data_IF_587680171897
#
_entry.id   IF_587680171897
#
_cell.length_a   1.000
_cell.length_b   1.000
_cell.length_c   1.000
_cell.angle_alpha   90.00
_cell.angle_beta   90.00
_cell.angle_gamma   90.00
#
_symmetry.space_group_name_H-M   'P 1'
#
loop_
_entity.id
_entity.type
_entity.pdbx_description
1 polymer ?
#
# COMPACT_ATOMS: atom_id res chain seq x y z
N UNK A 1 0.88 45.92 33.32
CA UNK A 1 1.28 44.47 33.45
C UNK A 1 0.53 43.81 33.63
N UNK A 2 -0.61 43.96 34.76
CA UNK A 2 -1.92 43.01 34.43
C UNK A 2 -3.07 42.67 33.45
N UNK A 3 -3.31 44.26 32.38
CA UNK A 3 -4.16 43.86 31.31
C UNK A 3 -3.31 43.04 30.50
N UNK A 4 -1.68 42.74 30.42
CA UNK A 4 -1.67 42.02 29.44
C UNK A 4 -1.49 40.47 29.74
N UNK A 5 -1.60 40.13 31.32
CA UNK A 5 -1.67 38.65 31.48
C UNK A 5 -2.64 38.23 31.75
N UNK A 6 -4.22 39.01 31.64
CA UNK A 6 -5.30 39.28 31.54
C UNK A 6 -6.09 38.63 30.01
N UNK A 7 -5.18 38.98 28.66
CA UNK A 7 -5.23 39.05 27.62
C UNK A 7 -4.32 37.46 27.19
N UNK A 8 -3.83 37.19 27.77
CA UNK A 8 -3.10 35.75 27.69
C UNK A 8 -3.44 34.99 28.22
N UNK A 9 -4.42 34.79 29.38
CA UNK A 9 -5.46 33.84 30.52
C UNK A 9 -6.13 33.77 29.59
N UNK A 10 -6.99 35.05 29.00
CA UNK A 10 -8.50 35.14 28.09
C UNK A 10 -8.03 33.76 26.20
N UNK A 11 -7.04 34.58 25.93
CA UNK A 11 -6.01 33.50 24.81
C UNK A 11 -6.04 32.47 25.53
N UNK A 12 -5.47 31.98 26.25
CA UNK A 12 -5.14 30.22 26.13
C UNK A 12 -6.40 29.48 26.77
N UNK A 13 -7.64 30.40 27.69
CA UNK A 13 -8.77 29.70 27.59
C UNK A 13 -9.77 29.75 26.14
N UNK A 14 -9.74 30.58 25.42
CA UNK A 14 -9.91 30.32 24.23
C UNK A 14 -9.48 29.12 23.18
N UNK A 15 -8.41 29.16 23.16
CA UNK A 15 -7.39 27.95 22.55
C UNK A 15 -7.58 26.97 23.31
N UNK A 16 -8.14 26.65 24.65
CA UNK A 16 -8.23 25.45 25.12
C UNK A 16 -9.86 25.01 24.93
N UNK A 17 -10.75 25.61 24.71
CA UNK A 17 -12.06 25.48 24.27
C UNK A 17 -12.28 25.26 22.69
N UNK A 18 -11.63 25.79 22.16
CA UNK A 18 -11.73 25.57 20.44
C UNK A 18 -10.55 24.32 20.51
N UNK A 19 -9.78 23.73 21.32
CA UNK A 19 -9.06 22.49 21.19
C UNK A 19 -9.96 21.70 21.65
N UNK A 20 -10.99 22.02 22.60
CA UNK A 20 -11.87 20.96 23.27
C UNK A 20 -13.51 20.76 22.25
N UNK A 21 -13.17 21.83 21.95
CA UNK A 21 -14.45 21.75 20.97
C UNK A 21 -13.99 20.75 19.59
N UNK A 22 -12.83 21.42 19.11
CA UNK A 22 -12.51 20.47 17.90
C UNK A 22 -12.30 18.88 18.19
N UNK A 23 -11.77 18.79 19.42
CA UNK A 23 -11.77 17.43 19.81
C UNK A 23 -13.31 16.64 20.03
N UNK A 24 -13.94 17.03 20.59
CA UNK A 24 -15.29 16.83 20.75
C UNK A 24 -16.41 16.87 19.16
N UNK A 25 -15.86 17.26 18.36
CA UNK A 25 -16.56 17.42 16.98
C UNK A 25 -15.44 16.77 16.20
N UNK A 26 -14.33 16.25 16.21
CA UNK A 26 -13.63 14.95 16.02
C UNK A 26 -13.95 13.92 16.47
N UNK A 27 -14.15 13.62 17.47
CA UNK A 27 -14.62 12.74 18.18
C UNK A 27 -15.92 11.91 18.38
N UNK A 28 -17.09 12.93 18.04
CA UNK A 28 -18.75 12.62 17.40
C UNK A 28 -18.43 12.55 15.75
N UNK A 29 -17.46 12.51 14.69
CA UNK A 29 -17.39 12.36 13.52
C UNK A 29 -17.08 10.90 13.48
N UNK A 30 -16.87 9.91 14.48
CA UNK A 30 -16.71 8.56 14.66
C UNK A 30 -17.93 7.85 14.36
N UNK A 31 -18.65 7.58 13.76
CA UNK A 31 -19.98 7.31 13.88
C UNK A 31 -19.53 5.71 13.72
N UNK A 32 -20.47 5.16 14.69
CA UNK A 32 -20.11 3.42 14.27
C UNK A 32 -20.96 3.01 12.77
N UNK A 33 -20.35 2.98 11.63
CA UNK A 33 -20.60 2.59 10.60
C UNK A 33 -21.45 1.14 10.56
N UNK A 34 -22.54 1.49 10.28
CA UNK A 34 -23.22 0.62 10.42
C UNK A 34 -23.02 -0.52 9.26
N UNK A 35 -22.72 -1.73 9.57
CA UNK A 35 -22.43 -2.73 8.95
C UNK A 35 -23.21 -3.18 8.14
N UNK A 36 -22.93 -3.08 6.21
CA UNK A 36 -23.86 -3.57 5.47
C UNK A 36 -23.82 -4.38 5.01
N UNK A 37 -23.19 -5.69 5.32
CA UNK A 37 -23.10 -6.90 5.44
C UNK A 37 -21.14 -7.49 5.69
N UNK A 38 -21.61 -8.52 5.31
CA UNK A 38 -20.20 -9.33 5.88
C UNK A 38 -19.27 -9.63 4.56
N UNK A 39 -18.30 -9.10 5.07
CA UNK A 39 -17.02 -9.18 3.95
C UNK A 39 -16.46 -10.15 4.68
N UNK A 40 -16.42 -11.25 2.99
CA UNK A 40 -15.00 -12.52 3.69
C UNK A 40 -14.06 -12.33 2.53
N UNK A 41 -12.86 -12.79 2.82
CA UNK A 41 -11.69 -12.59 2.08
C UNK A 41 -11.49 -14.14 1.35
N UNK A 42 -12.64 -14.52 1.18
CA UNK A 42 -12.50 -15.93 0.20
C UNK A 42 -12.34 -15.95 -0.93
N UNK A 43 -11.76 -16.62 -1.54
CA UNK A 43 -11.53 -16.54 -3.13
C UNK A 43 -12.69 -16.58 -3.68
N UNK A 44 -13.49 -15.63 -4.60
CA UNK A 44 -14.23 -15.12 -5.83
C UNK A 44 -14.48 -13.96 -6.23
N UNK A 45 -15.63 -13.49 -7.56
CA UNK A 45 -15.50 -12.28 -8.17
C UNK A 45 -15.50 -11.22 -7.10
N UNK A 46 -14.73 -10.51 -6.38
CA UNK A 46 -15.04 -9.31 -6.13
C UNK A 46 -14.12 -8.25 -5.61
N UNK A 47 -13.83 -7.31 -5.59
CA UNK A 47 -12.79 -6.46 -5.25
C UNK A 47 -13.30 -5.92 -3.65
N UNK A 48 -11.79 -5.90 -3.31
CA UNK A 48 -11.72 -5.62 -1.75
C UNK A 48 -11.08 -3.86 -1.93
N UNK A 49 -11.14 -3.32 -0.98
CA UNK A 49 -10.65 -1.87 -1.25
C UNK A 49 -11.14 -1.09 0.59
N UNK A 50 -10.41 -0.59 0.51
CA UNK A 50 -10.65 0.61 1.58
C UNK A 50 -11.27 1.73 1.24
N UNK A 51 -12.73 2.14 1.65
CA UNK A 51 -13.44 3.23 1.14
C UNK A 51 -12.95 4.61 1.85
N UNK A 52 -12.89 5.32 0.76
CA UNK A 52 -12.89 6.70 1.06
C UNK A 52 -13.82 7.58 1.25
N UNK A 53 -14.96 7.15 1.18
CA UNK A 53 -16.63 7.83 1.34
C UNK A 53 -16.85 8.12 2.33
N UNK A 54 -17.51 9.56 2.74
CA UNK A 54 -17.76 10.19 4.46
C UNK A 54 -18.30 9.25 5.09
N UNK A 55 -19.62 8.56 4.45
CA UNK A 55 -19.94 7.68 4.87
C UNK A 55 -19.60 6.22 5.94
N UNK A 56 -18.11 5.84 5.41
CA UNK A 56 -17.96 4.39 5.43
C UNK A 56 -15.92 5.05 5.48
N UNK A 57 -15.43 6.42 5.67
CA UNK A 57 -14.11 6.16 5.34
C UNK A 57 -13.04 5.33 6.11
N UNK A 58 -12.53 4.53 5.79
CA UNK A 58 -11.46 3.63 6.42
C UNK A 58 -12.00 2.65 6.52
N UNK A 59 -13.09 2.11 6.07
CA UNK A 59 -13.44 0.98 6.61
C UNK A 59 -13.35 0.02 4.95
N UNK A 60 -12.95 -1.08 5.72
CA UNK A 60 -12.64 -2.13 4.22
C UNK A 60 -13.96 -2.61 3.75
N UNK A 61 -14.26 -2.61 2.67
CA UNK A 61 -15.28 -2.98 1.45
C UNK A 61 -15.08 -4.10 0.65
N UNK A 62 -16.33 -4.57 0.07
CA UNK A 62 -16.26 -4.57 -1.33
C UNK A 62 -17.18 -4.87 -2.18
N UNK A 63 -17.08 -5.19 -3.64
CA UNK A 63 -17.87 -4.47 -5.21
C UNK A 63 -17.46 -6.47 -5.39
N UNK A 64 -18.83 -6.07 -6.30
CA UNK A 64 -18.85 -7.14 -7.34
C UNK A 64 -17.49 -6.95 -8.43
N UNK A 65 -17.16 -8.02 -9.23
CA UNK A 65 -16.09 -7.48 -10.18
C UNK A 65 -17.17 -7.35 -11.31
N UNK A 66 -18.54 -8.38 -11.49
CA UNK A 66 -19.33 -7.95 -12.46
C UNK A 66 -20.15 -6.51 -12.43
N UNK A 67 -20.03 -5.62 -11.44
CA UNK A 67 -20.91 -4.24 -11.19
C UNK A 67 -19.84 -3.83 -10.14
N UNK A 68 -18.47 -3.05 -10.53
CA UNK A 68 -17.65 -2.28 -9.31
C UNK A 68 -18.20 -0.80 -9.36
N UNK A 69 -19.10 -0.35 -9.89
CA UNK A 69 -20.24 0.97 -9.21
C UNK A 69 -21.45 0.39 -8.70
N UNK A 70 -21.43 -0.74 -7.97
CA UNK A 70 -22.66 -1.34 -7.48
C UNK A 70 -22.67 -1.03 -6.04
N UNK A 71 -23.63 -1.56 -5.24
CA UNK A 71 -23.54 -1.65 -4.05
C UNK A 71 -22.69 -2.55 -3.27
N UNK A 72 -22.11 -2.04 -2.42
CA UNK A 72 -20.94 -1.70 -1.23
C UNK A 72 -21.57 -2.64 -0.29
N UNK A 73 -20.58 -3.85 0.14
CA UNK A 73 -20.37 -4.59 1.12
C UNK A 73 -19.44 -3.92 2.43
N UNK A 74 -19.92 -3.56 3.19
CA UNK A 74 -19.33 -2.58 4.54
C UNK A 74 -18.72 -3.29 5.48
N UNK A 75 -17.34 -3.65 5.96
CA UNK A 75 -17.21 -4.17 7.12
C UNK A 75 -16.86 -3.37 8.51
N UNK A 76 -17.20 -3.48 9.56
CA UNK A 76 -16.45 -2.62 10.63
C UNK A 76 -15.09 -2.54 10.98
N UNK A 77 -14.28 -3.44 9.76
CA UNK A 77 -13.38 -3.00 10.31
C UNK A 77 -12.30 -1.71 9.69
N UNK A 78 -12.21 -1.11 10.26
CA UNK A 78 -10.98 -0.16 9.70
C UNK A 78 -9.22 -0.38 9.57
N UNK A 79 -8.84 0.37 8.44
CA UNK A 79 -7.80 0.08 7.93
C UNK A 79 -7.01 1.39 7.49
N UNK A 80 -5.69 1.73 8.24
CA UNK A 80 -5.11 2.54 6.67
C UNK A 80 -4.66 2.08 5.15
N UNK A 81 -3.91 1.00 5.64
CA UNK A 81 -3.75 0.29 4.23
C UNK A 81 -4.61 -1.42 4.66
N UNK A 82 -4.79 -1.77 3.23
CA UNK A 82 -5.34 -3.03 3.54
C UNK A 82 -4.91 -3.66 2.23
N UNK A 83 -4.80 -5.15 1.99
CA UNK A 83 -5.13 -6.13 1.25
C UNK A 83 -4.98 -7.39 1.63
N UNK A 84 -5.84 -8.32 0.34
CA UNK A 84 -6.48 -9.59 0.55
C UNK A 84 -5.30 -10.60 -0.75
N UNK A 85 -5.72 -11.91 -0.10
CA UNK A 85 -5.27 -12.98 -1.17
C UNK A 85 -5.49 -14.25 -0.60
N UNK A 86 -5.58 -15.03 -1.48
CA UNK A 86 -5.99 -16.78 -1.02
C UNK A 86 -6.87 -16.87 0.27
N UNK A 87 -7.68 -15.79 1.11
CA UNK A 87 -8.50 -16.05 1.91
C UNK A 87 -7.31 -15.18 3.21
N UNK A 88 -6.35 -14.88 3.00
CA UNK A 88 -5.74 -14.01 3.96
C UNK A 88 -5.81 -12.79 3.83
N UNK A 89 -6.00 -12.12 4.72
CA UNK A 89 -5.89 -10.25 4.42
C UNK A 89 -4.49 -9.90 5.79
N UNK A 90 -4.19 -8.50 4.84
CA UNK A 90 -3.26 -7.61 5.64
C UNK A 90 -3.66 -6.39 6.27
N UNK A 91 -3.87 -5.78 7.25
CA UNK A 91 -5.18 -4.84 7.55
C UNK A 91 -3.68 -4.01 8.42
N UNK A 92 -3.27 -2.82 7.69
CA UNK A 92 -2.25 -1.67 8.82
C UNK A 92 -3.47 -0.54 9.21
N UNK A 93 -3.13 -0.66 10.54
CA UNK A 93 -4.14 0.33 11.37
C UNK A 93 -3.70 1.08 12.27
N UNK A 94 -3.83 2.18 13.12
CA UNK A 94 -3.71 2.35 14.16
C UNK A 94 -3.69 1.31 15.41
N UNK A 95 -2.97 1.54 16.50
CA UNK A 95 -2.99 1.12 17.76
C UNK A 95 -3.32 1.31 18.47
N UNK A 96 -4.32 2.04 19.08
CA UNK A 96 -5.09 1.78 20.27
C UNK A 96 -5.09 3.48 20.06
N UNK A 97 -5.29 4.21 21.24
CA UNK A 97 -5.08 5.88 21.09
C UNK A 97 -4.11 6.56 20.73
N UNK A 98 -2.79 5.02 20.92
CA UNK A 98 -1.61 5.91 20.59
C UNK A 98 -0.82 6.39 19.12
N UNK A 99 -0.39 7.26 18.77
CA UNK A 99 0.01 7.21 17.48
C UNK A 99 1.04 6.34 16.64
N UNK A 100 1.05 5.04 17.01
CA UNK A 100 1.81 3.58 17.06
C UNK A 100 0.47 3.03 16.23
N UNK A 101 1.42 2.20 15.23
CA UNK A 101 0.57 1.56 14.32
C UNK A 101 0.80 -0.27 14.09
N UNK A 102 0.30 -0.64 13.56
CA UNK A 102 0.36 -2.53 13.70
C UNK A 102 -0.09 -3.18 12.35
N UNK A 103 0.54 -4.12 12.29
CA UNK A 103 0.09 -5.16 11.33
C UNK A 103 -0.79 -5.97 11.74
N UNK A 104 -1.93 -6.04 10.97
CA UNK A 104 -3.09 -7.08 11.43
C UNK A 104 -3.16 -8.24 10.17
N UNK A 105 -2.89 -9.68 11.01
CA UNK A 105 -3.38 -10.91 9.81
C UNK A 105 -4.66 -11.01 10.02
N UNK A 106 -5.46 -11.46 9.13
CA UNK A 106 -6.68 -11.74 9.32
C UNK A 106 -7.35 -12.92 8.66
N UNK A 107 -7.82 -13.69 9.16
CA UNK A 107 -8.44 -14.45 7.73
C UNK A 107 -9.59 -14.06 6.92
N UNK A 108 -10.49 -15.39 6.34
CA UNK A 108 -10.98 -15.29 5.31
C UNK A 108 -12.80 -14.77 5.95
N UNK A 109 -12.88 -14.20 7.33
CA UNK A 109 -14.15 -13.49 7.90
C UNK A 109 -13.64 -12.50 9.22
N UNK A 110 -12.58 -11.49 8.40
CA UNK A 110 -11.79 -10.54 8.97
C UNK A 110 -11.51 -10.98 10.35
N UNK A 111 -11.16 -11.85 11.08
CA UNK A 111 -11.06 -12.17 12.27
C UNK A 111 -9.29 -12.07 12.76
N UNK A 112 -9.21 -11.08 13.15
CA UNK A 112 -7.35 -11.02 13.55
C UNK A 112 -6.85 -12.38 13.82
N UNK A 113 -5.49 -12.92 13.54
CA UNK A 113 -5.17 -13.86 13.66
C UNK A 113 -3.72 -13.89 14.16
N UNK A 114 -2.69 -12.38 14.08
CA UNK A 114 -1.86 -12.13 14.53
C UNK A 114 -2.09 -11.03 14.72
N UNK A 115 -1.30 -10.02 15.67
CA UNK A 115 -1.35 -8.42 15.75
C UNK A 115 0.70 -8.04 15.69
N UNK A 116 1.12 -7.36 15.40
CA UNK A 116 2.70 -7.34 15.09
C UNK A 116 2.69 -5.24 15.15
N UNK A 117 3.29 -4.86 16.04
CA UNK A 117 3.71 -3.53 15.94
C UNK A 117 4.44 -2.91 15.02
N UNK A 118 4.11 -1.94 14.68
CA UNK A 118 4.86 -1.79 13.50
C UNK A 118 4.99 0.35 14.13
N UNK A 119 6.58 0.85 13.79
CA UNK A 119 7.18 2.21 13.96
C UNK A 119 7.31 2.26 12.57
N UNK A 120 6.44 3.69 11.87
CA UNK A 120 6.34 4.26 10.86
C UNK A 120 4.63 4.45 10.36
N UNK A 121 4.50 5.50 9.52
CA UNK A 121 3.30 5.54 8.86
C UNK A 121 3.12 4.56 8.06
N UNK A 122 2.32 3.84 8.16
CA UNK A 122 2.12 2.71 6.98
C UNK A 122 1.39 2.93 5.51
N UNK A 123 2.05 2.77 4.37
CA UNK A 123 2.28 3.01 3.51
C UNK A 123 1.91 2.31 2.35
N UNK A 124 1.98 0.48 2.24
CA UNK A 124 1.60 -0.41 1.58
C UNK A 124 1.63 -1.73 2.37
N UNK A 125 0.69 -2.94 1.79
CA UNK A 125 0.51 -3.87 2.24
C UNK A 125 0.33 -4.86 0.84
N UNK A 126 1.05 -5.69 1.11
CA UNK A 126 1.11 -6.73 0.35
C UNK A 126 0.65 -8.54 0.71
N UNK A 127 -0.39 -9.01 -0.06
CA UNK A 127 -0.44 -10.64 0.82
C UNK A 127 0.17 -11.45 -0.66
N UNK A 128 0.81 -12.50 -1.05
CA UNK A 128 1.09 -13.88 -1.70
C UNK A 128 -0.07 -14.15 -2.55
N UNK A 129 -0.36 -14.52 -3.53
CA UNK A 129 -1.47 -14.90 -3.87
C UNK A 129 -1.84 -16.56 -3.23
N UNK A 130 -1.45 -17.37 -2.90
CA UNK A 130 -1.30 -18.76 -1.55
C UNK A 130 -1.87 -18.12 -0.22
N UNK A 131 -1.84 -16.59 -0.03
CA UNK A 131 -1.65 -16.00 1.39
C UNK A 131 -1.23 -16.39 2.28
N UNK A 132 0.59 -16.83 2.16
CA UNK A 132 0.86 -17.22 3.65
C UNK A 132 2.15 -16.20 3.72
N UNK A 133 2.47 -15.17 1.93
CA UNK A 133 3.51 -14.42 2.54
C UNK A 133 2.57 -13.09 2.65
N UNK A 134 2.80 -12.46 3.46
CA UNK A 134 2.59 -10.36 4.12
C UNK A 134 3.71 -9.78 4.28
N UNK A 135 3.63 -8.76 3.12
CA UNK A 135 4.67 -7.67 3.15
C UNK A 135 3.55 -6.56 3.20
N UNK A 136 4.73 -5.62 4.65
CA UNK A 136 3.94 -4.07 4.39
C UNK A 136 5.51 -2.69 3.88
N UNK A 137 5.01 -2.09 4.18
CA UNK A 137 5.96 -0.41 4.11
C UNK A 137 5.28 0.22 4.87
N UNK A 138 6.18 1.36 5.94
CA UNK A 138 5.99 2.25 6.43
C UNK A 138 6.82 3.11 6.16
N UNK A 139 6.71 4.06 6.26
CA UNK A 139 7.39 5.85 6.04
C UNK A 139 8.13 5.73 7.71
N UNK A 140 9.67 6.08 7.82
CA UNK A 140 10.23 6.20 9.04
C UNK A 140 10.50 7.92 9.13
N UNK A 141 10.61 8.50 9.90
CA UNK A 141 10.88 9.85 10.35
C UNK A 141 12.06 9.66 11.13
N UNK A 142 13.22 10.01 10.66
CA UNK A 142 14.50 10.21 12.13
C UNK A 142 15.77 9.46 11.58
N UNK A 143 15.59 8.63 10.20
CA UNK A 143 17.34 8.18 9.62
C UNK A 143 18.02 9.41 8.88
N UNK A 144 18.81 10.00 9.92
CA UNK A 144 20.02 11.47 9.67
C UNK A 144 20.63 10.89 8.14
N UNK A 145 20.61 10.36 8.23
CA UNK A 145 21.70 9.80 6.69
C UNK A 145 21.47 10.17 5.33
N UNK A 146 19.59 10.12 5.45
CA UNK A 146 18.92 10.46 3.98
C UNK A 146 18.86 12.11 3.93
N UNK A 147 19.91 12.82 4.38
CA UNK A 147 19.51 14.09 4.17
C UNK A 147 18.23 14.99 4.60
N UNK A 148 17.38 14.65 5.26
CA UNK A 148 16.12 14.68 6.18
C UNK A 148 14.66 14.38 5.17
N UNK A 149 14.76 13.83 4.53
CA UNK A 149 13.70 12.91 3.60
C UNK A 149 13.25 11.75 4.14
N UNK A 150 12.11 11.52 3.87
CA UNK A 150 11.87 10.51 4.38
C UNK A 150 12.01 9.07 4.08
N UNK A 151 12.28 8.16 5.37
CA UNK A 151 13.00 6.68 4.57
C UNK A 151 11.91 5.93 5.14
N UNK A 152 12.06 4.49 4.11
CA UNK A 152 10.86 3.80 4.36
C UNK A 152 11.51 2.32 4.89
N UNK A 153 10.74 1.42 5.67
CA UNK A 153 11.40 0.54 6.16
C UNK A 153 10.27 -0.67 5.40
N UNK A 154 10.80 -1.55 4.72
CA UNK A 154 10.06 -3.32 4.51
C UNK A 154 9.98 -3.98 4.66
N UNK A 155 9.23 -5.03 5.35
CA UNK A 155 8.90 -6.33 6.30
C UNK A 155 8.54 -7.23 4.78
N UNK A 156 8.60 -8.61 5.27
CA UNK A 156 7.67 -9.66 5.20
C UNK A 156 7.53 -10.73 6.07
N UNK A 157 6.68 -11.14 6.38
CA UNK A 157 6.57 -12.46 7.07
C UNK A 157 5.75 -13.86 6.77
N UNK A 158 6.15 -14.75 6.57
CA UNK A 158 5.80 -16.01 6.37
C UNK A 158 5.10 -16.11 7.61
N UNK A 159 3.66 -16.41 7.23
CA UNK A 159 2.55 -16.70 7.85
C UNK A 159 2.79 -18.56 8.78
N UNK A 160 2.95 -19.04 7.79
CA UNK A 160 3.59 -20.65 7.73
C UNK A 160 4.42 -20.97 8.88
N UNK A 161 5.54 -20.36 8.79
CA UNK A 161 6.96 -20.45 9.72
C UNK A 161 7.12 -19.78 11.09
N UNK A 162 6.06 -18.39 10.91
CA UNK A 162 6.53 -17.27 11.68
C UNK A 162 7.83 -16.98 11.77
N UNK A 163 8.50 -16.92 10.45
CA UNK A 163 9.76 -16.22 9.97
C UNK A 163 9.34 -14.77 9.56
N UNK A 164 9.78 -13.73 10.07
CA UNK A 164 10.00 -12.43 10.21
C UNK A 164 11.13 -11.98 9.64
N UNK A 165 11.14 -11.29 8.69
CA UNK A 165 11.93 -10.00 8.01
C UNK A 165 11.78 -9.08 8.13
N UNK A 166 12.17 -8.29 9.36
CA UNK A 166 11.71 -7.21 9.80
C UNK A 166 12.11 -5.89 8.76
N UNK A 167 12.86 -5.87 7.79
CA UNK A 167 13.80 -4.86 7.35
C UNK A 167 14.24 -5.81 6.06
N UNK A 168 13.76 -5.16 4.44
CA UNK A 168 15.21 -6.04 3.56
C UNK A 168 16.26 -5.05 3.52
N UNK A 169 16.42 -3.90 4.32
CA UNK A 169 17.86 -3.53 4.37
C UNK A 169 19.07 -4.57 4.88
N UNK A 170 18.41 -5.36 5.78
CA UNK A 170 19.83 -6.34 6.28
C UNK A 170 20.03 -7.46 4.70
N UNK A 171 19.22 -7.26 3.93
CA UNK A 171 19.44 -8.36 3.04
C UNK A 171 20.51 -8.08 1.90
N UNK A 172 21.27 -9.19 1.82
CA UNK A 172 22.86 -8.97 0.61
C UNK A 172 22.33 -8.85 -0.55
N UNK A 173 22.51 -7.71 -1.14
CA UNK A 173 22.43 -6.98 -2.08
C UNK A 173 23.52 -7.45 -3.08
N UNK A 174 23.41 -7.70 -4.41
CA UNK A 174 23.92 -7.69 -5.60
C UNK A 174 23.19 -7.14 -6.78
N UNK A 175 24.10 -5.75 -6.80
CA UNK A 175 24.14 -4.49 -7.99
C UNK A 175 24.66 -5.01 -9.37
N UNK A 176 24.59 -4.81 -10.51
CA UNK A 176 24.70 -5.10 -11.72
C UNK A 176 25.95 -6.26 -11.54
N UNK A 177 25.65 -7.38 -10.92
CA UNK A 177 26.06 -8.56 -10.81
C UNK A 177 27.66 -8.56 -9.66
N UNK A 178 27.26 -7.44 -8.87
CA UNK A 178 28.56 -7.11 -7.71
C UNK A 178 27.93 -7.44 -6.79
N UNK A 179 28.56 -8.03 -5.29
CA UNK A 179 28.41 -7.70 -4.23
C UNK A 179 28.08 -5.91 -4.13
N UNK A 180 26.79 -5.37 -3.20
CA UNK A 180 26.90 -4.22 -3.01
C UNK A 180 25.99 -3.70 -1.62
N UNK A 181 26.83 -2.92 -0.74
CA UNK A 181 26.09 -2.36 0.19
C UNK A 181 26.68 -0.75 0.45
N UNK A 182 25.93 -0.36 0.78
CA UNK A 182 25.87 1.05 0.68
C UNK A 182 24.33 1.59 2.06
N UNK A 183 25.12 2.85 2.76
CA UNK A 183 24.09 3.44 3.68
C UNK A 183 22.47 3.88 3.55
N UNK A 184 22.15 4.15 2.36
CA UNK A 184 21.53 4.48 1.70
C UNK A 184 20.49 3.77 1.01
N UNK A 185 20.85 2.27 1.29
CA UNK A 185 19.76 1.41 0.70
C UNK A 185 18.55 1.20 1.69
N UNK A 186 17.27 1.57 0.70
CA UNK A 186 16.03 1.72 1.16
C UNK A 186 15.05 1.02 0.64
N UNK A 187 14.45 -0.04 0.96
CA UNK A 187 13.57 -0.89 0.35
C UNK A 187 12.11 -0.66 0.28
N UNK A 188 11.22 -0.34 -0.82
CA UNK A 188 9.41 -0.17 -0.67
C UNK A 188 8.99 -1.43 -1.72
N UNK A 189 7.27 -1.55 -1.65
CA UNK A 189 7.00 -2.33 -2.52
C UNK A 189 7.13 -3.25 -2.80
N UNK A 190 6.53 -4.29 -2.03
CA UNK A 190 7.07 -5.43 -1.99
C UNK A 190 5.84 -6.52 -3.13
N UNK A 191 5.88 -7.61 -4.36
CA UNK A 191 5.12 -8.66 -4.48
C UNK A 191 5.70 -9.74 -4.57
N UNK A 192 4.98 -11.03 -4.61
CA UNK A 192 5.58 -12.81 -4.23
C UNK A 192 5.17 -12.81 -5.35
N UNK A 193 6.11 -14.02 -5.96
CA UNK A 193 6.03 -15.25 -6.96
C UNK A 193 5.24 -16.21 -6.50
N UNK A 194 4.62 -16.89 -7.20
CA UNK A 194 3.52 -17.76 -6.68
C UNK A 194 4.42 -19.16 -5.92
N UNK A 195 5.75 -19.23 -5.57
CA UNK A 195 6.47 -20.21 -4.57
C UNK A 195 6.14 -19.49 -3.13
N UNK A 196 6.27 -18.65 -3.19
CA UNK A 196 6.02 -17.71 -1.66
C UNK A 196 7.32 -17.95 -1.15
N UNK A 197 8.83 -18.20 -2.03
CA UNK A 197 9.62 -17.70 -1.49
C UNK A 197 10.47 -16.65 -2.51
N UNK A 198 10.19 -16.48 -3.44
CA UNK A 198 10.87 -15.40 -4.15
C UNK A 198 9.77 -13.97 -4.52
N UNK A 199 10.65 -12.85 -4.13
CA UNK A 199 9.65 -11.54 -4.69
C UNK A 199 10.27 -10.78 -5.08
N UNK A 200 9.75 -9.90 -5.88
CA UNK A 200 10.02 -8.19 -6.16
C UNK A 200 9.85 -7.33 -5.53
N UNK A 201 10.75 -6.04 -5.61
CA UNK A 201 11.15 -4.85 -4.52
C UNK A 201 11.32 -4.12 -5.36
N UNK A 202 10.79 -2.87 -5.00
CA UNK A 202 11.58 -1.74 -5.04
C UNK A 202 13.07 -1.45 -4.40
N UNK A 203 14.33 -1.10 -4.88
CA UNK A 203 15.35 -0.28 -3.72
C UNK A 203 15.79 0.65 -4.41
N UNK A 204 16.46 1.24 -3.86
CA UNK A 204 16.87 2.81 -3.63
C UNK A 204 18.23 3.25 -3.29
N UNK A 205 19.25 3.26 -4.15
CA UNK A 205 20.59 3.82 -3.42
C UNK A 205 21.00 4.37 -4.73
N UNK A 206 22.14 5.48 -4.18
CA UNK A 206 22.87 7.04 -5.28
C UNK A 206 21.98 7.56 -5.78
N UNK A 207 20.61 7.50 -5.40
CA UNK A 207 19.29 8.55 -6.34
C UNK A 207 18.76 7.91 -7.35
N UNK A 208 19.20 6.67 -8.12
CA UNK A 208 18.72 5.50 -8.68
C UNK A 208 17.50 4.53 -7.92
N UNK A 209 16.20 4.22 -8.65
CA UNK A 209 15.67 3.34 -7.91
C UNK A 209 15.21 2.00 -9.06
N UNK A 210 15.43 0.97 -8.45
CA UNK A 210 15.83 -0.35 -8.90
C UNK A 210 14.57 -1.65 -8.76
N UNK A 211 13.87 -2.15 -9.71
CA UNK A 211 13.43 -3.50 -9.70
C UNK A 211 14.49 -4.25 -9.16
N UNK A 212 14.17 -4.92 -8.02
CA UNK A 212 15.22 -6.08 -7.60
C UNK A 212 13.68 -7.32 -7.79
N UNK A 213 14.56 -8.66 -7.83
CA UNK A 213 13.97 -9.71 -7.34
C UNK A 213 15.28 -10.14 -6.09
N UNK A 214 14.27 -10.97 -5.07
CA UNK A 214 14.55 -11.24 -3.94
C UNK A 214 14.45 -12.72 -3.56
N UNK A 215 14.83 -13.69 -2.95
CA UNK A 215 14.76 -14.96 -2.32
C UNK A 215 14.79 -14.57 -0.28
N UNK A 216 13.51 -15.02 -0.19
CA UNK A 216 13.67 -14.71 0.81
C UNK A 216 13.87 -15.47 2.15
N UNK A 217 14.03 -17.11 2.07
CA UNK A 217 15.21 -17.57 2.65
C UNK A 217 16.52 -17.43 2.61
N UNK A 218 16.79 -17.04 1.36
CA UNK A 218 18.55 -16.75 1.27
C UNK A 218 18.80 -15.70 1.89
N UNK A 219 17.67 -14.44 2.61
CA UNK A 219 17.96 -13.04 2.77
C UNK A 219 18.66 -12.81 1.14
N UNK A 220 18.16 -12.34 0.16
CA UNK A 220 19.10 -11.72 -1.01
C UNK A 220 18.55 -11.32 -2.45
N UNK A 221 19.32 -9.89 -2.35
CA UNK A 221 18.19 -9.56 -3.35
C UNK A 221 19.32 -8.69 -5.09
N UNK A 222 18.89 -9.06 -6.27
CA UNK A 222 19.67 -8.76 -6.91
C UNK A 222 18.83 -7.42 -7.98
N UNK A 223 19.45 -6.54 -8.70
CA UNK A 223 18.65 -5.79 -9.60
C UNK A 223 18.42 -6.32 -10.69
N UNK A 224 17.37 -5.55 -11.35
CA UNK A 224 17.19 -6.28 -12.69
C UNK A 224 17.01 -5.16 -13.82
N UNK A 225 16.48 -3.86 -12.99
CA UNK A 225 16.17 -2.57 -13.92
C UNK A 225 15.93 -1.88 -13.18
N UNK A 226 16.64 -0.68 -13.79
CA UNK A 226 16.42 0.56 -13.34
C UNK A 226 15.01 1.73 -13.70
N UNK A 227 14.58 2.67 -12.65
CA UNK A 227 13.30 3.25 -12.72
C UNK A 227 12.16 2.48 -12.48
N UNK A 228 11.68 2.21 -11.70
CA UNK A 228 11.09 1.10 -11.32
C UNK A 228 10.88 1.15 -10.04
N UNK A 229 9.09 1.76 -9.66
CA UNK A 229 9.13 1.63 -8.36
C UNK A 229 7.39 1.04 -8.05
N UNK A 230 7.30 -0.15 -6.73
CA UNK A 230 6.20 -0.65 -6.09
C UNK A 230 5.67 -1.49 -7.35
N UNK A 231 6.48 -2.55 -7.63
CA UNK A 231 6.29 -3.32 -8.06
C UNK A 231 4.41 -4.79 -7.68
N UNK A 232 4.00 -4.91 -8.91
CA UNK A 232 2.90 -6.23 -8.77
C UNK A 232 3.40 -6.79 -9.94
N UNK A 233 3.44 -8.11 -9.34
CA UNK A 233 3.40 -9.43 -10.33
C UNK A 233 1.93 -9.83 -10.46
N UNK A 234 1.57 -10.14 -12.05
CA UNK A 234 0.63 -10.56 -13.04
C UNK A 234 0.46 -11.80 -12.22
N UNK A 235 -0.81 -12.41 -12.27
CA UNK A 235 -1.21 -13.47 -11.86
C UNK A 235 -0.57 -15.01 -12.04
N UNK A 236 -0.55 -14.95 -13.59
CA UNK A 236 0.19 -15.53 -14.35
C UNK A 236 1.75 -15.77 -14.07
N UNK A 237 1.90 -14.60 -13.31
CA UNK A 237 4.09 -14.59 -13.02
C UNK A 237 5.08 -13.98 -13.65
N UNK A 238 4.35 -13.50 -15.08
CA UNK A 238 5.40 -13.31 -16.42
C UNK A 238 5.36 -11.92 -16.22
N UNK A 239 4.51 -11.06 -15.77
CA UNK A 239 4.84 -9.43 -16.00
C UNK A 239 4.41 -8.89 -14.32
N UNK A 240 4.98 -7.85 -14.29
CA UNK A 240 5.35 -7.12 -13.55
C UNK A 240 4.75 -5.83 -14.09
N UNK A 241 3.66 -4.99 -13.14
CA UNK A 241 3.27 -3.71 -13.55
C UNK A 241 3.71 -2.97 -12.55
N UNK A 242 3.78 -1.32 -12.60
CA UNK A 242 5.07 -1.31 -11.71
C UNK A 242 4.84 0.81 -12.01
N UNK A 243 5.29 1.45 -11.58
CA UNK A 243 5.31 3.76 -12.03
C UNK A 243 6.98 3.54 -12.11
N UNK A 244 7.13 4.54 -13.22
CA UNK A 244 8.32 4.52 -13.50
C UNK A 244 8.34 6.48 -13.54
N UNK A 245 9.36 6.86 -13.38
CA UNK A 245 9.31 8.51 -13.27
C UNK A 245 9.40 8.85 -14.51
N UNK A 246 8.66 10.30 -14.61
CA UNK A 246 8.95 10.73 -15.81
C UNK A 246 10.48 11.10 -16.59
N UNK A 247 11.34 10.69 -17.15
CA UNK A 247 12.35 10.76 -17.67
C UNK A 247 12.83 10.53 -16.59
N UNK A 248 12.97 9.96 -15.89
CA UNK A 248 13.98 8.94 -14.86
C UNK A 248 13.82 10.27 -13.06
N UNK A 249 12.95 11.41 -13.64
CA UNK A 249 12.84 12.48 -12.81
C UNK A 249 11.55 12.25 -11.93
N UNK A 250 11.60 11.95 -10.49
CA UNK A 250 9.87 11.99 -9.79
C UNK A 250 9.51 13.71 -9.83
N UNK A 251 9.66 14.61 -9.96
CA UNK A 251 9.25 15.90 -9.95
C UNK A 251 8.69 16.10 -11.18
N UNK A 252 8.59 15.35 -12.33
CA UNK A 252 7.87 15.44 -13.25
C UNK A 252 6.55 14.51 -13.29
N UNK A 253 6.81 13.62 -11.97
CA UNK A 253 5.63 12.69 -12.09
C UNK A 253 5.84 11.29 -12.40
N UNK A 254 5.12 10.66 -12.16
CA UNK A 254 4.58 8.85 -12.55
C UNK A 254 3.93 8.48 -13.41
N UNK A 255 4.31 7.50 -14.08
CA UNK A 255 3.74 7.10 -15.16
C UNK A 255 3.65 5.25 -14.83
N UNK A 256 2.46 4.48 -14.97
CA UNK A 256 2.12 3.20 -15.21
C UNK A 256 2.76 2.72 -15.85
N UNK A 257 3.92 1.76 -15.63
CA UNK A 257 3.97 0.71 -17.01
C UNK A 257 3.89 -0.65 -16.71
N UNK A 258 3.97 -1.78 -17.82
CA UNK A 258 4.09 -3.09 -17.55
C UNK A 258 5.33 -3.43 -18.27
N UNK A 259 6.22 -4.49 -17.60
CA UNK A 259 7.53 -5.09 -18.16
C UNK A 259 7.36 -6.50 -18.29
N UNK A 260 6.94 -6.81 -19.08
CA UNK A 260 7.57 -8.83 -19.75
C UNK A 260 8.62 -8.83 -19.12
N UNK A 261 8.91 -9.94 -18.44
CA UNK A 261 9.72 -10.72 -17.74
C UNK A 261 10.53 -10.49 -18.19
N UNK A 262 10.26 -11.94 -19.56
CA UNK A 262 10.95 -12.73 -20.32
C UNK A 262 11.43 -12.07 -21.76
N UNK A 263 10.93 -10.80 -22.15
CA UNK A 263 11.41 -10.49 -23.09
C UNK A 263 12.24 -9.13 -22.83
N UNK A 264 11.98 -8.97 -21.37
CA UNK A 264 12.07 -7.47 -20.58
C UNK A 264 11.81 -6.24 -21.71
N UNK A 265 10.62 -6.00 -22.09
CA UNK A 265 9.94 -5.09 -23.08
C UNK A 265 9.16 -4.57 -22.24
N UNK A 266 9.22 -3.29 -21.97
CA UNK A 266 8.39 -2.08 -21.25
C UNK A 266 7.00 -1.84 -21.85
N UNK A 267 5.99 -1.60 -21.92
CA UNK A 267 5.03 -1.46 -22.25
C UNK A 267 4.11 -0.06 -21.52
N UNK A 268 3.94 1.13 -21.70
CA UNK A 268 3.52 2.68 -21.12
C UNK A 268 1.73 2.01 -21.41
N UNK A 269 1.31 2.75 -20.36
CA UNK A 269 -0.33 2.39 -19.93
C UNK A 269 -1.07 3.58 -20.77
N UNK A 270 -2.25 3.60 -20.86
CA UNK A 270 -3.20 4.87 -21.31
C UNK A 270 -3.15 5.56 -20.18
N UNK A 271 -2.95 5.70 -19.16
CA UNK A 271 -3.13 6.60 -17.86
C UNK A 271 -1.98 7.52 -18.10
N UNK A 272 -2.67 8.88 -18.33
CA UNK A 272 -1.24 9.60 -17.89
C UNK A 272 -1.67 10.58 -17.25
N UNK A 273 -2.67 10.81 -16.20
CA UNK A 273 -1.91 11.33 -14.80
C UNK A 273 -1.29 10.58 -14.10
N UNK A 274 -0.05 11.46 -12.74
CA UNK A 274 0.67 11.11 -12.11
C UNK A 274 -0.08 10.07 -11.16
N UNK A 275 0.46 9.10 -11.25
CA UNK A 275 -0.10 7.76 -10.22
C UNK A 275 1.10 7.87 -9.49
N UNK A 276 0.94 8.20 -7.99
CA UNK A 276 1.91 7.59 -7.24
C UNK A 276 1.59 7.01 -6.31
N UNK A 277 1.21 5.32 -6.53
CA UNK A 277 0.42 4.38 -5.97
C UNK A 277 1.07 3.27 -6.00
N UNK A 278 1.23 2.15 -5.54
CA UNK A 278 1.38 0.74 -6.41
C UNK A 278 0.38 0.22 -7.02
N UNK A 279 0.17 -0.39 -8.57
CA UNK A 279 -0.46 -0.93 -8.89
C UNK A 279 -0.59 -2.11 -8.33
N UNK A 280 -2.15 -2.81 -9.06
CA UNK A 280 -2.76 -3.98 -8.54
C UNK A 280 -3.36 -4.86 -9.71
N UNK A 281 -3.15 -5.83 -9.90
CA UNK A 281 -3.70 -7.05 -11.48
C UNK A 281 -5.02 -7.17 -10.38
N UNK A 282 -6.19 -6.60 -11.55
CA UNK A 282 -7.71 -7.07 -11.31
C UNK A 282 -7.50 -8.54 -12.22
N UNK A 283 -7.01 -8.94 -12.72
CA UNK A 283 -6.64 -10.16 -13.59
C UNK A 283 -6.37 -10.16 -14.43
N UNK A 284 -5.55 -11.10 -15.40
CA UNK A 284 -4.89 -11.10 -16.31
C UNK A 284 -4.29 -9.91 -17.07
N UNK A 285 -5.45 -9.26 -17.34
CA UNK A 285 -5.32 -8.04 -18.52
C UNK A 285 -5.49 -6.73 -18.23
N UNK A 286 -5.81 -6.38 -16.50
CA UNK A 286 -6.51 -4.91 -16.25
C UNK A 286 -5.42 -4.70 -15.02
N UNK A 287 -5.32 -3.71 -14.81
CA UNK A 287 -4.65 -3.42 -13.61
C UNK A 287 -5.75 -2.00 -13.22
N UNK A 288 -5.71 -2.02 -11.61
CA UNK A 288 -6.26 -1.71 -10.24
C UNK A 288 -5.18 -0.21 -9.79
N UNK A 289 -6.12 0.86 -9.62
CA UNK A 289 -5.04 1.88 -9.22
C UNK A 289 -5.75 2.95 -8.22
N UNK A 290 -5.15 3.71 -6.85
CA UNK A 290 -5.56 4.47 -6.78
C UNK A 290 -5.22 6.48 -7.28
N UNK A 291 -6.55 6.83 -7.00
CA UNK A 291 -5.83 8.51 -7.95
C UNK A 291 -6.92 9.64 -6.86
N UNK A 292 -5.87 10.32 -6.63
CA UNK A 292 -6.73 11.06 -5.42
C UNK A 292 -7.35 12.08 -6.04
N UNK A 293 -8.74 12.50 -5.21
CA UNK A 293 -9.39 13.56 -5.90
C UNK A 293 -9.31 14.95 -5.00
N UNK A 294 -9.24 14.71 -3.91
CA UNK A 294 -9.00 15.66 -2.81
C UNK A 294 -8.58 15.11 -0.99
N UNK A 295 -8.53 15.93 -0.36
CA UNK A 295 -8.03 15.88 1.17
C UNK A 295 -8.92 14.29 1.67
N UNK A 296 -8.13 13.63 1.97
CA UNK A 296 -9.04 12.02 2.20
C UNK A 296 -9.65 11.19 1.40
N UNK A 297 -9.60 11.57 0.12
CA UNK A 297 -10.75 10.68 -0.96
C UNK A 297 -9.98 10.53 -2.34
N UNK A 298 -10.28 9.66 -2.39
CA UNK A 298 -9.83 9.01 -3.72
C UNK A 298 -10.68 7.98 -4.63
N UNK A 299 -10.48 7.70 -5.97
CA UNK A 299 -11.10 6.50 -6.24
C UNK A 299 -10.55 5.78 -6.64
N UNK A 300 -10.66 4.29 -7.08
CA UNK A 300 -9.78 3.16 -7.74
C UNK A 300 -9.84 3.41 -9.27
N UNK A 301 -9.30 3.72 -9.98
CA UNK A 301 -9.40 3.25 -11.98
C UNK A 301 -8.90 2.33 -12.41
N UNK A 302 -9.18 1.93 -13.32
CA UNK A 302 -8.69 0.85 -14.04
C UNK A 302 -8.28 0.95 -15.54
N UNK A 303 -6.72 0.46 -15.96
CA UNK A 303 -6.80 0.05 -17.39
C UNK A 303 -5.96 -0.65 -17.95
N UNK A 304 -6.31 -1.08 -19.22
CA UNK A 304 -5.83 -2.47 -19.94
C UNK A 304 -4.18 -2.42 -19.52
N UNK A 305 -3.65 -3.68 -19.26
CA UNK A 305 -2.59 -4.07 -19.28
C UNK A 305 -1.42 -4.07 -20.13
N UNK A 306 -2.06 -4.07 -21.52
CA UNK A 306 -1.24 -3.98 -22.97
C UNK A 306 -0.82 -2.69 -23.80
N UNK A 307 -1.50 -1.85 -22.83
CA UNK A 307 -1.43 -0.10 -23.14
C UNK A 307 -2.62 0.41 -24.11
N UNK A 308 -3.52 -0.53 -24.46
CA UNK A 308 -4.37 0.05 -25.72
C UNK A 308 -5.82 0.67 -24.27
N UNK A 309 -6.90 0.95 -25.32
CA UNK A 309 -8.03 1.44 -24.34
C UNK A 309 -7.81 2.61 -23.88
N UNK A 310 -8.59 3.16 -22.72
CA UNK A 310 -8.30 3.93 -21.68
C UNK A 310 -8.40 3.98 -20.41
N UNK A 311 -8.10 4.62 -19.47
CA UNK A 311 -8.37 4.60 -17.75
C UNK A 311 -9.79 4.63 -17.84
N UNK A 312 -10.24 4.27 -16.68
CA UNK A 312 -12.09 4.35 -16.57
C UNK A 312 -11.60 4.36 -14.98
N UNK A 313 -12.98 5.36 -14.49
CA UNK A 313 -13.60 4.80 -13.14
C UNK A 313 -13.88 3.16 -12.55
N UNK A 314 -13.47 2.72 -12.11
CA UNK A 314 -13.87 1.78 -11.61
C UNK A 314 -14.62 1.52 -10.32
N UNK A 315 -14.35 2.05 -9.20
CA UNK A 315 -14.78 2.27 -7.82
C UNK A 315 -14.79 3.74 -7.17
N UNK A 316 -15.47 4.40 -7.04
CA UNK A 316 -15.47 5.59 -7.01
C UNK A 316 -15.02 5.95 -4.95
N UNK A 317 -14.73 6.73 -4.75
CA UNK A 317 -14.66 6.83 -3.25
C UNK A 317 -13.65 5.65 -2.21
N UNK A 318 -12.63 4.87 -3.22
CA UNK A 318 -11.89 3.70 -2.96
C UNK A 318 -10.21 3.86 -3.05
N UNK A 319 -9.64 3.00 -2.15
CA UNK A 319 -8.38 2.87 -2.42
C UNK A 319 -7.72 1.76 -2.24
N UNK A 320 -6.70 1.45 -2.03
CA UNK A 320 -6.01 0.05 -1.69
C UNK A 320 -6.65 -1.20 -2.52
N UNK A 321 -7.05 -1.65 -4.37
CA UNK A 321 -7.81 -2.71 -4.54
C UNK A 321 -7.28 -3.66 -4.48
N UNK A 322 -7.44 -4.90 -4.24
CA UNK A 322 -7.43 -6.26 -3.64
C UNK A 322 -8.29 -7.15 -5.05
N UNK A 323 -7.87 -7.69 -5.79
CA UNK A 323 -8.64 -8.54 -6.56
C UNK A 323 -8.54 -9.75 -5.67
N UNK A 324 -9.64 -10.45 -5.04
CA UNK A 324 -10.62 -12.17 -4.16
C UNK A 324 -10.13 -12.74 -5.64
N UNK A 325 -10.19 -12.39 -6.86
CA UNK A 325 -10.46 -13.90 -7.74
C UNK A 325 -9.03 -15.02 -7.46
N UNK A 326 -10.03 -15.68 -7.93
CA UNK A 326 -8.85 -17.09 -7.76
C UNK A 326 -7.25 -17.41 -8.51
#
# INVERSE_FOLDING_TARGET
>A
MRTRILIAVAGVLVLAGAAVAYVGFASARSHDVAATGAVSLSPGPRLLFRSTADADRGHVATVSTADPAGPRTVSPLSCTRVYAAGGTGLCLRPDGDLTTYQLVQLDAQLASKREIPLVGLPNRARVSASGRMLAWTVFVTGDSYNGGLFSTRAGILDTATGDLAGTLEDYAVTLDGKPYQAADLNFWGVTFTRDDRHFYATMSTAGHRYLVAGDFAAHTVRTLRENVECPSLSPDGTRVAFKSAVDGDPAKGWRLSVLDLAASKVTALAETRSVDDQPAWLDDHTIGYGVPRGPGHADVWSVPADGSGTPRLLVPEAESPAALGT
#
